data_IF_844574058157
#
_entry.id   IF_844574058157
#
_cell.length_a   1.000
_cell.length_b   1.000
_cell.length_c   1.000
_cell.angle_alpha   90.00
_cell.angle_beta   90.00
_cell.angle_gamma   90.00
#
_symmetry.space_group_name_H-M   'P 1'
#
loop_
_entity.id
_entity.type
_entity.pdbx_description
1 polymer ?
#
# COMPACT_ATOMS: atom_id res chain seq x y z
N UNK A 1 -15.77 12.88 -3.05
CA UNK A 1 -16.57 12.60 -3.22
C UNK A 1 -18.17 12.52 -3.84
N UNK A 2 -19.20 12.16 -3.89
CA UNK A 2 -20.73 12.01 -4.44
C UNK A 2 -21.37 13.11 -3.80
N UNK A 3 -22.04 14.24 -3.71
CA UNK A 3 -23.33 14.72 -3.04
C UNK A 3 -24.09 15.81 -3.83
N UNK A 4 -25.30 15.72 -3.58
CA UNK A 4 -26.30 15.69 -4.14
C UNK A 4 -26.31 16.48 -6.17
N UNK A 5 -25.96 15.11 -6.87
CA UNK A 5 -25.60 15.21 -8.11
C UNK A 5 -24.24 15.76 -8.64
N UNK A 6 -23.46 16.18 -7.76
CA UNK A 6 -21.91 16.73 -7.84
C UNK A 6 -20.70 15.36 -7.55
N UNK A 7 -20.09 15.58 -8.06
CA UNK A 7 -18.59 15.39 -7.23
C UNK A 7 -17.59 16.47 -6.75
N UNK A 8 -17.24 16.73 -5.72
CA UNK A 8 -16.12 16.97 -5.22
C UNK A 8 -14.87 16.59 -4.91
N UNK A 9 -14.08 17.15 -5.56
CA UNK A 9 -12.40 16.65 -5.41
C UNK A 9 -11.95 17.77 -4.07
N UNK A 10 -11.58 17.57 -2.75
CA UNK A 10 -10.93 17.82 -1.84
C UNK A 10 -9.28 17.62 -1.96
N UNK A 11 -8.53 18.60 -1.72
CA UNK A 11 -6.97 18.46 -2.16
C UNK A 11 -5.95 19.68 -1.12
N UNK A 12 -5.03 19.50 -1.28
CA UNK A 12 -4.30 20.08 -0.44
C UNK A 12 -3.45 21.15 -1.55
N UNK A 13 -3.27 22.11 -0.95
CA UNK A 13 -2.35 23.77 -2.18
C UNK A 13 -1.21 23.54 -1.62
N UNK A 14 -0.32 24.13 -2.85
CA UNK A 14 0.92 24.21 -2.62
C UNK A 14 1.14 25.34 -1.55
N UNK A 15 0.41 26.26 -0.98
CA UNK A 15 1.00 27.02 -0.50
C UNK A 15 0.17 26.84 1.58
N UNK A 16 -0.28 25.36 1.52
CA UNK A 16 -0.71 25.04 2.70
C UNK A 16 -2.48 25.08 3.21
N UNK A 17 -2.69 25.70 2.14
CA UNK A 17 -4.68 25.80 2.09
C UNK A 17 -5.39 23.82 1.77
N UNK A 18 -6.30 23.83 2.38
CA UNK A 18 -6.93 23.26 1.41
C UNK A 18 -8.37 23.33 0.72
N UNK A 19 -8.41 22.85 -0.59
CA UNK A 19 -9.33 22.96 -1.45
C UNK A 19 -10.30 22.59 -1.62
N UNK A 20 -11.34 23.04 -2.65
CA UNK A 20 -12.70 22.17 -2.82
C UNK A 20 -12.79 22.47 -4.40
N UNK A 21 -12.65 21.79 -5.37
CA UNK A 21 -12.90 21.17 -6.81
C UNK A 21 -14.46 20.41 -6.81
N UNK A 22 -15.21 21.14 -8.32
CA UNK A 22 -16.53 20.43 -8.30
C UNK A 22 -16.53 19.84 -9.62
N UNK A 23 -17.01 18.66 -10.25
CA UNK A 23 -17.45 18.33 -11.46
C UNK A 23 -18.55 17.82 -11.64
N UNK A 24 -19.20 17.29 -12.88
CA UNK A 24 -20.60 16.84 -12.94
C UNK A 24 -20.03 15.14 -12.94
N UNK A 25 -18.56 14.80 -13.34
CA UNK A 25 -18.63 13.26 -13.49
C UNK A 25 -17.29 12.92 -12.66
N UNK A 26 -17.11 11.85 -12.07
CA UNK A 26 -16.25 11.42 -11.31
C UNK A 26 -14.57 11.88 -11.79
N UNK A 27 -14.63 11.64 -12.99
CA UNK A 27 -13.24 11.40 -13.49
C UNK A 27 -12.93 13.14 -13.85
N UNK A 28 -13.92 14.03 -13.55
CA UNK A 28 -13.67 15.27 -14.26
C UNK A 28 -13.90 15.97 -15.19
N UNK A 29 -14.20 16.91 -15.92
CA UNK A 29 -12.52 17.62 -15.12
C UNK A 29 -13.66 18.94 -14.09
N UNK A 30 -12.43 18.76 -13.30
CA UNK A 30 -13.15 19.32 -11.83
C UNK A 30 -12.57 21.00 -12.15
N UNK A 31 -13.81 21.68 -11.55
CA UNK A 31 -13.95 23.07 -12.07
C UNK A 31 -14.01 23.67 -10.30
N UNK A 32 -13.30 25.23 -10.39
CA UNK A 32 -14.23 26.02 -9.38
C UNK A 32 -13.18 26.00 -8.30
N UNK A 33 -12.27 25.05 -8.40
CA UNK A 33 -10.93 25.00 -7.15
C UNK A 33 -11.32 26.25 -6.49
N UNK A 34 -11.53 26.49 -5.25
CA UNK A 34 -11.55 27.53 -4.10
C UNK A 34 -10.84 26.85 -2.64
N UNK A 35 -10.19 27.65 -1.77
CA UNK A 35 -9.95 26.99 -0.18
C UNK A 35 -11.70 26.70 0.64
N UNK A 36 -11.17 25.87 1.51
CA UNK A 36 -11.68 26.00 2.70
C UNK A 36 -11.39 26.97 3.55
N UNK A 37 -12.85 27.56 4.15
CA UNK A 37 -13.18 28.63 5.37
C UNK A 37 -12.44 27.66 6.38
N UNK A 38 -11.86 28.75 7.40
CA UNK A 38 -11.75 27.59 8.47
C UNK A 38 -10.94 26.15 8.75
N UNK A 39 -10.60 25.68 7.45
CA UNK A 39 -9.51 24.83 7.85
C UNK A 39 -8.03 26.21 7.87
N UNK A 40 -7.78 25.24 9.21
CA UNK A 40 -6.75 26.31 9.77
C UNK A 40 -5.63 26.63 9.06
N UNK A 41 -5.17 26.34 7.67
CA UNK A 41 -4.00 26.31 6.89
C UNK A 41 -2.61 26.21 7.69
N UNK A 42 -2.76 25.09 8.71
CA UNK A 42 -1.35 24.89 8.93
C UNK A 42 -1.38 23.08 8.93
N UNK A 43 -1.97 22.32 8.51
CA UNK A 43 -1.90 20.78 8.20
C UNK A 43 -2.31 20.83 6.97
N UNK A 44 -2.68 19.15 6.89
CA UNK A 44 -2.78 18.19 5.37
C UNK A 44 -3.91 17.47 5.31
N UNK A 45 -3.62 16.62 4.48
CA UNK A 45 -4.80 15.34 4.21
C UNK A 45 -5.92 15.37 4.33
N UNK A 46 -6.55 16.25 4.10
CA UNK A 46 -8.42 16.32 3.67
C UNK A 46 -9.03 14.96 3.62
N UNK A 47 -10.16 14.72 4.53
CA UNK A 47 -11.01 13.58 4.49
C UNK A 47 -12.18 14.03 4.71
N UNK A 48 -13.63 13.70 4.20
CA UNK A 48 -14.51 14.15 3.89
C UNK A 48 -15.65 12.87 4.06
N UNK A 49 -16.54 12.85 4.95
CA UNK A 49 -17.39 11.76 4.94
C UNK A 49 -18.88 12.61 5.06
N UNK A 50 -19.96 11.99 4.48
CA UNK A 50 -21.43 12.36 4.07
C UNK A 50 -22.05 10.84 5.46
N UNK A 51 -22.45 11.22 6.18
CA UNK A 51 -23.30 10.29 6.88
C UNK A 51 -24.65 10.18 6.38
N UNK A 52 -25.71 9.12 7.14
CA UNK A 52 -27.05 8.76 7.04
C UNK A 52 -27.65 9.82 6.68
N UNK A 53 -27.74 10.87 7.63
CA UNK A 53 -28.25 11.75 7.59
C UNK A 53 -27.94 13.09 6.76
N UNK A 54 -27.43 12.67 5.66
CA UNK A 54 -26.69 14.21 4.74
C UNK A 54 -25.75 14.78 5.83
N UNK A 55 -25.74 14.99 6.73
CA UNK A 55 -24.37 15.53 7.46
C UNK A 55 -22.97 15.72 6.65
N UNK A 56 -22.32 16.48 6.18
CA UNK A 56 -21.13 16.75 5.96
C UNK A 56 -19.98 16.98 6.73
N UNK A 57 -19.46 15.85 7.45
CA UNK A 57 -17.69 15.86 8.11
C UNK A 57 -16.55 16.52 7.08
N UNK A 58 -15.72 16.79 7.89
CA UNK A 58 -14.75 17.04 7.41
C UNK A 58 -13.60 16.86 8.55
N UNK A 59 -12.34 16.34 8.17
CA UNK A 59 -11.40 15.56 9.01
C UNK A 59 -9.90 16.20 8.26
N UNK A 60 -9.16 16.45 9.04
CA UNK A 60 -7.66 17.02 8.69
C UNK A 60 -7.02 17.04 9.77
N UNK A 61 -5.79 16.80 9.25
CA UNK A 61 -4.44 17.43 10.17
C UNK A 61 -3.12 16.09 10.42
N UNK A 62 -2.02 16.58 11.05
CA UNK A 62 -0.89 15.77 10.91
C UNK A 62 -0.33 16.26 12.78
N UNK A 63 -0.20 14.52 13.39
CA UNK A 63 0.64 14.88 14.58
C UNK A 63 -0.85 15.00 15.39
N UNK A 64 -1.87 15.91 15.51
CA UNK A 64 -3.29 16.13 15.62
C UNK A 64 -4.26 16.27 14.69
N UNK A 65 -4.88 15.41 14.94
CA UNK A 65 -6.36 15.74 13.79
C UNK A 65 -7.59 16.08 14.35
N UNK A 66 -7.93 16.93 13.21
CA UNK A 66 -9.37 17.80 13.93
C UNK A 66 -10.24 17.47 13.35
N UNK A 67 -11.87 17.55 13.61
CA UNK A 67 -12.93 17.60 12.38
C UNK A 67 -13.75 18.73 12.96
N UNK A 68 -14.74 18.80 11.70
CA UNK A 68 -15.98 19.54 11.85
C UNK A 68 -16.82 19.22 10.63
N UNK A 69 -17.96 20.20 11.08
CA UNK A 69 -19.11 19.85 10.02
C UNK A 69 -18.97 20.99 9.01
N UNK A 70 -18.73 19.94 7.70
CA UNK A 70 -18.86 21.00 6.60
C UNK A 70 -19.94 21.88 5.89
N UNK A 71 -20.05 22.65 5.70
CA UNK A 71 -21.05 23.53 5.00
C UNK A 71 -20.30 23.68 3.18
N UNK A 72 -20.76 22.39 2.75
CA UNK A 72 -20.16 22.70 1.60
C UNK A 72 -20.66 23.48 0.71
N UNK A 73 -21.42 23.61 0.56
CA UNK A 73 -22.44 25.34 -0.63
C UNK A 73 -20.82 26.67 0.00
N UNK A 74 -21.00 26.70 1.19
CA UNK A 74 -20.07 27.89 1.57
C UNK A 74 -18.65 27.29 1.88
N UNK A 75 -18.55 26.06 1.68
CA UNK A 75 -17.08 25.59 1.11
C UNK A 75 -16.66 25.99 2.75
N UNK A 76 -16.96 26.00 3.70
CA UNK A 76 -16.81 26.59 5.43
C UNK A 76 -16.94 25.64 6.54
N UNK A 77 -15.66 25.19 7.07
CA UNK A 77 -16.74 24.08 8.40
C UNK A 77 -17.04 25.54 9.05
N UNK A 78 -18.11 24.71 9.49
CA UNK A 78 -18.52 25.43 11.04
C UNK A 78 -18.07 25.48 12.40
N UNK A 79 -17.44 27.00 12.15
CA UNK A 79 -16.85 27.51 13.57
C UNK A 79 -17.10 26.49 15.01
N UNK A 80 -18.15 26.24 15.42
CA UNK A 80 -18.71 26.08 16.38
C UNK A 80 -18.79 24.56 16.80
N UNK A 81 -18.66 23.57 15.56
CA UNK A 81 -18.20 22.28 15.52
C UNK A 81 -17.00 21.81 15.81
N UNK A 82 -15.87 22.77 15.44
CA UNK A 82 -14.52 22.28 14.98
C UNK A 82 -13.97 21.42 16.74
N UNK A 83 -13.88 20.21 16.67
CA UNK A 83 -12.59 19.21 17.84
C UNK A 83 -11.41 19.27 17.62
N UNK A 84 -10.81 19.97 18.17
CA UNK A 84 -9.13 19.72 17.83
C UNK A 84 -8.93 18.20 18.61
N UNK A 85 -7.82 17.50 18.32
CA UNK A 85 -7.49 16.22 19.09
C UNK A 85 -8.21 15.04 19.24
N UNK A 86 -9.26 14.71 18.02
CA UNK A 86 -9.69 13.65 17.88
C UNK A 86 -9.53 12.32 17.75
N UNK A 87 -7.71 12.78 17.43
CA UNK A 87 -6.67 11.56 17.34
C UNK A 87 -5.85 12.56 17.63
N UNK A 88 -4.48 11.76 18.32
CA UNK A 88 -3.25 12.22 18.86
C UNK A 88 -2.20 11.51 18.35
N UNK A 89 -0.72 11.89 18.46
CA UNK A 89 0.08 11.09 17.96
C UNK A 89 0.43 10.59 19.21
N UNK A 90 -0.09 11.00 20.33
CA UNK A 90 0.61 10.33 22.08
C UNK A 90 -0.41 9.33 22.20
N UNK A 91 -1.63 9.49 22.12
CA UNK A 91 -2.98 8.66 22.41
C UNK A 91 -3.56 7.54 21.41
N UNK A 92 -2.77 7.60 19.93
CA UNK A 92 -3.67 6.95 18.95
C UNK A 92 -2.28 6.58 17.80
N UNK A 93 -1.19 6.78 18.46
CA UNK A 93 -0.03 7.11 17.20
C UNK A 93 -0.71 7.78 15.79
N UNK A 94 -1.37 8.39 16.01
CA UNK A 94 -1.96 9.23 14.89
C UNK A 94 -0.97 10.08 14.08
N UNK A 95 -0.65 9.88 12.82
CA UNK A 95 0.79 10.60 12.23
C UNK A 95 0.21 11.68 11.19
N UNK A 96 -0.45 11.10 10.08
CA UNK A 96 -1.47 11.84 9.13
C UNK A 96 -2.26 10.92 7.98
N UNK A 97 -2.90 11.06 7.16
CA UNK A 97 -4.02 10.51 5.98
C UNK A 97 -4.75 9.76 6.74
N UNK A 98 -5.43 10.87 7.41
CA UNK A 98 -7.34 10.29 7.89
C UNK A 98 -7.79 10.18 6.73
N UNK A 99 -9.07 8.92 6.99
CA UNK A 99 -9.56 8.92 6.03
C UNK A 99 -11.04 7.91 6.84
N UNK A 100 -12.45 8.45 7.05
CA UNK A 100 -13.37 7.98 7.46
C UNK A 100 -14.08 7.01 6.87
N UNK A 101 -15.03 6.00 7.83
CA UNK A 101 -16.06 4.79 6.99
C UNK A 101 -16.77 4.69 8.15
N UNK A 102 -18.20 4.34 8.05
CA UNK A 102 -19.05 4.22 8.79
C UNK A 102 -19.27 2.43 8.89
N UNK A 103 -19.72 1.84 9.47
CA UNK A 103 -20.20 0.56 9.29
C UNK A 103 -20.83 -0.37 10.73
N UNK A 104 -21.87 -0.99 10.21
CA UNK A 104 -22.88 -0.97 11.69
C UNK A 104 -23.27 -0.18 12.41
N UNK A 105 -23.29 0.99 12.22
CA UNK A 105 -22.85 2.46 13.37
C UNK A 105 -21.90 2.21 13.97
N UNK A 106 -20.98 1.90 13.52
CA UNK A 106 -19.60 2.53 13.69
C UNK A 106 -19.20 3.05 12.91
N UNK A 107 -18.32 4.13 13.63
CA UNK A 107 -17.26 4.84 12.96
C UNK A 107 -15.56 4.58 12.45
N UNK A 108 -15.60 4.56 11.76
CA UNK A 108 -13.65 3.89 11.57
C UNK A 108 -13.39 5.09 10.85
N UNK A 109 -11.79 5.64 11.79
CA UNK A 109 -10.92 6.54 11.21
C UNK A 109 -9.64 5.43 11.06
N UNK A 110 -9.15 5.79 9.41
CA UNK A 110 -8.05 4.96 9.06
C UNK A 110 -7.08 6.18 9.19
N UNK A 111 -5.85 5.64 9.51
CA UNK A 111 -4.69 6.42 9.37
C UNK A 111 -3.30 6.25 9.10
N UNK A 112 -2.29 7.24 8.81
CA UNK A 112 -0.81 6.94 9.35
C UNK A 112 -0.69 6.66 10.55
N UNK A 113 -0.29 5.57 10.47
CA UNK A 113 0.37 4.94 12.31
C UNK A 113 1.47 5.18 12.68
N UNK A 114 2.37 5.77 13.49
CA UNK A 114 3.89 5.69 14.16
C UNK A 114 3.93 4.44 15.17
N UNK A 115 3.08 4.02 15.72
CA UNK A 115 3.30 3.48 17.09
C UNK A 115 4.19 1.86 16.81
N UNK A 116 4.38 1.64 15.94
CA UNK A 116 5.82 0.61 15.00
C UNK A 116 6.91 1.52 14.49
N UNK A 117 7.26 2.84 15.32
CA UNK A 117 8.14 3.67 15.34
C UNK A 117 8.38 4.24 13.89
N UNK A 118 7.44 3.82 12.74
CA UNK A 118 7.85 4.49 11.70
C UNK A 118 6.69 4.68 10.89
N UNK A 119 6.09 6.12 10.40
CA UNK A 119 4.75 6.29 9.60
C UNK A 119 3.84 5.40 8.14
N UNK A 120 5.21 3.94 8.31
CA UNK A 120 4.54 3.07 7.43
C UNK A 120 3.19 2.10 7.84
N UNK A 121 2.45 1.75 8.83
CA UNK A 121 1.53 1.37 9.12
C UNK A 121 -0.08 2.26 8.61
N UNK A 122 -0.61 1.27 8.31
CA UNK A 122 -2.03 1.80 7.95
C UNK A 122 -3.00 1.30 9.55
N UNK A 123 -3.36 2.53 10.40
CA UNK A 123 -3.99 2.24 11.79
C UNK A 123 -5.30 2.43 11.67
N UNK A 124 -5.91 2.19 12.78
CA UNK A 124 -7.45 2.53 12.69
C UNK A 124 -7.89 2.58 13.76
N UNK A 125 -8.77 3.66 14.73
CA UNK A 125 -9.51 3.90 15.85
C UNK A 125 -11.54 4.06 14.86
N UNK A 126 -12.29 3.46 16.26
CA UNK A 126 -13.49 3.85 16.12
C UNK A 126 -14.20 4.70 17.18
N UNK A 127 -15.42 4.95 16.83
CA UNK A 127 -16.48 5.45 17.21
C UNK A 127 -17.65 5.09 17.48
N UNK A 128 -18.71 5.60 18.33
CA UNK A 128 -19.98 5.46 17.97
C UNK A 128 -20.41 6.96 17.51
N UNK A 129 -19.69 7.69 17.38
CA UNK A 129 -19.97 9.20 17.03
C UNK A 129 -18.96 9.81 15.58
N UNK A 130 -19.40 10.86 14.72
CA UNK A 130 -18.18 10.85 13.35
C UNK A 130 -17.31 11.71 14.22
N UNK A 131 -17.35 12.67 15.38
CA UNK A 131 -16.55 13.23 15.96
C UNK A 131 -15.77 13.11 17.14
N UNK A 132 -16.08 11.17 17.37
CA UNK A 132 -15.42 11.00 18.73
C UNK A 132 -16.02 11.00 19.82
N UNK A 133 -15.82 10.62 21.29
CA UNK A 133 -14.51 10.33 21.04
C UNK A 133 -13.58 9.24 20.32
N UNK A 134 -12.66 8.47 19.81
CA UNK A 134 -12.41 7.71 19.26
C UNK A 134 -11.58 6.64 20.21
N UNK A 135 -11.36 5.75 20.03
CA UNK A 135 -10.35 4.44 20.37
C UNK A 135 -9.74 3.74 19.64
N UNK A 136 -8.41 3.92 19.62
CA UNK A 136 -7.55 3.31 18.62
C UNK A 136 -7.82 1.11 19.16
N UNK A 137 -7.97 1.08 18.14
CA UNK A 137 -7.82 -0.16 17.99
C UNK A 137 -6.86 -1.22 17.73
N UNK A 138 -6.26 -0.95 15.66
CA UNK A 138 -5.10 -1.90 15.63
C UNK A 138 -4.79 -1.27 14.09
N UNK A 139 -3.33 -2.19 13.87
CA UNK A 139 -3.08 -1.95 12.23
C UNK A 139 -3.80 -2.79 11.53
N UNK A 140 -3.87 -2.18 10.40
CA UNK A 140 -4.99 -3.24 9.28
C UNK A 140 -3.48 -3.90 8.45
N UNK A 141 -2.47 -2.64 7.65
CA UNK A 141 -1.30 -3.32 6.92
C UNK A 141 -0.24 -2.35 7.53
N UNK A 142 0.77 -3.05 7.36
CA UNK A 142 2.15 -2.49 7.10
C UNK A 142 3.40 -2.42 5.87
N UNK A 143 3.46 -1.16 5.17
CA UNK A 143 4.46 -1.41 4.07
C UNK A 143 5.92 -1.89 4.49
N UNK A 144 6.53 -1.50 5.94
CA UNK A 144 7.85 -1.85 6.05
C UNK A 144 8.36 -3.06 5.08
N UNK A 145 9.67 -2.64 4.50
CA UNK A 145 10.02 -3.60 4.52
C UNK A 145 9.44 -3.43 2.45
N UNK A 146 9.12 -3.18 1.72
CA UNK A 146 8.31 -2.64 0.43
C UNK A 146 9.27 -2.18 -0.60
N UNK A 147 10.30 -1.36 0.16
CA UNK A 147 11.53 -0.95 -0.33
C UNK A 147 12.78 -0.09 0.58
N UNK A 148 13.64 0.17 0.59
CA UNK A 148 14.88 0.62 1.67
C UNK A 148 14.22 2.27 0.82
N UNK A 149 13.67 2.73 0.35
CA UNK A 149 13.48 3.95 0.59
C UNK A 149 12.13 4.59 1.08
N UNK A 150 11.57 3.59 1.64
CA UNK A 150 10.12 3.22 2.36
C UNK A 150 10.05 4.65 3.71
N UNK A 151 9.46 5.51 3.43
CA UNK A 151 9.41 6.64 4.03
C UNK A 151 7.37 6.36 5.08
N UNK A 152 6.52 6.82 4.50
CA UNK A 152 5.17 6.93 4.65
C UNK A 152 4.43 5.96 4.29
N UNK A 153 3.13 5.75 4.53
CA UNK A 153 2.26 4.91 3.72
C UNK A 153 0.78 6.29 4.26
N UNK A 154 -0.28 5.94 3.46
CA UNK A 154 -1.53 6.71 3.06
C UNK A 154 -2.76 5.86 2.51
N UNK A 155 -3.30 5.21 2.72
CA UNK A 155 -4.96 4.88 2.84
C UNK A 155 -5.96 5.15 3.04
N UNK A 156 -7.13 3.93 2.62
CA UNK A 156 -8.41 4.21 3.23
C UNK A 156 -8.61 2.84 3.17
N UNK A 157 -9.88 2.17 4.01
CA UNK A 157 -11.03 1.46 3.20
C UNK A 157 -11.95 1.78 2.43
N UNK A 158 -12.56 0.68 1.99
CA UNK A 158 -13.54 1.09 1.14
C UNK A 158 -14.19 -0.61 0.83
N UNK A 159 -15.55 -0.26 1.01
CA UNK A 159 -16.52 -1.80 0.36
C UNK A 159 -16.89 -1.62 -1.55
N UNK A 160 -16.57 -2.67 -2.10
CA UNK A 160 -16.98 -2.94 -2.93
C UNK A 160 -17.40 -4.76 -3.35
N UNK A 161 -19.08 -4.34 -4.02
CA UNK A 161 -19.66 -5.58 -3.91
C UNK A 161 -19.35 -6.55 -2.78
N UNK A 162 -19.83 -6.42 -1.75
CA UNK A 162 -19.86 -6.74 -0.62
C UNK A 162 -18.40 -7.44 0.48
N UNK A 163 -17.60 -7.00 -0.23
CA UNK A 163 -15.82 -7.39 -0.40
C UNK A 163 -15.49 -5.73 0.53
N UNK A 164 -14.71 -5.99 1.77
CA UNK A 164 -14.02 -4.54 2.20
C UNK A 164 -12.72 -5.01 1.75
N UNK A 165 -12.21 -3.90 1.09
CA UNK A 165 -10.55 -3.32 1.28
C UNK A 165 -9.97 -2.67 1.98
N UNK A 166 -8.36 -2.67 2.10
CA UNK A 166 -7.69 -1.21 2.75
C UNK A 166 -6.99 -1.33 1.51
N UNK A 167 -6.77 0.14 0.81
CA UNK A 167 -5.94 0.53 0.01
C UNK A 167 -5.30 1.27 0.33
N UNK A 168 -3.65 1.25 0.01
CA UNK A 168 -2.47 1.61 0.48
C UNK A 168 -1.53 1.73 -0.29
N UNK A 169 0.03 2.93 -0.05
CA UNK A 169 0.83 2.65 -0.90
C UNK A 169 1.93 2.06 -0.62
N UNK A 170 2.78 2.02 -1.26
CA UNK A 170 4.25 1.80 -0.73
C UNK A 170 5.02 2.21 -1.99
N UNK A 171 6.24 2.31 -1.35
CA UNK A 171 7.69 3.27 -2.00
C UNK A 171 8.50 1.97 -3.04
N UNK A 172 8.57 2.55 -4.15
CA UNK A 172 9.36 2.10 -5.21
C UNK A 172 10.63 2.94 -5.74
N UNK A 173 11.59 2.42 -6.59
CA UNK A 173 12.99 3.40 -6.86
C UNK A 173 13.69 3.50 -5.91
N UNK A 174 13.64 2.89 -4.65
CA UNK A 174 14.29 3.47 -3.37
C UNK A 174 14.27 5.29 -3.72
N UNK A 175 13.13 5.65 -3.64
CA UNK A 175 12.63 7.19 -3.41
C UNK A 175 11.18 7.19 -2.29
N UNK A 176 11.37 7.92 -1.52
CA UNK A 176 10.08 8.40 -0.19
C UNK A 176 8.70 9.16 -1.53
N UNK A 177 9.60 9.65 -2.56
CA UNK A 177 8.07 10.13 -3.61
C UNK A 177 7.67 8.84 -4.62
N UNK A 178 8.38 8.30 -5.05
CA UNK A 178 8.06 7.26 -6.12
C UNK A 178 6.89 5.82 -5.33
N UNK A 179 5.41 6.19 -5.46
CA UNK A 179 5.04 5.11 -4.97
C UNK A 179 3.56 4.45 -5.97
N UNK A 180 3.38 2.87 -5.31
CA UNK A 180 2.65 2.17 -5.84
C UNK A 180 1.15 2.33 -5.13
N UNK A 181 0.12 2.19 -5.70
CA UNK A 181 -1.13 2.12 -5.12
C UNK A 181 -1.27 0.67 -4.70
N UNK A 182 -1.68 0.14 -3.20
CA UNK A 182 -1.70 -1.84 -3.38
C UNK A 182 -3.33 -1.72 -3.12
N UNK A 183 -3.73 -2.59 -2.69
CA UNK A 183 -4.76 -2.95 -1.56
C UNK A 183 -5.36 -4.42 -1.32
N UNK A 184 -5.38 -4.66 -0.56
CA UNK A 184 -5.41 -5.88 0.00
C UNK A 184 -7.10 -6.13 0.33
N UNK A 185 -7.69 -7.84 0.86
CA UNK A 185 -8.86 -7.49 1.49
C UNK A 185 -9.04 -7.62 2.92
N UNK A 186 -9.78 -6.98 3.58
CA UNK A 186 -9.60 -7.04 4.87
C UNK A 186 -10.97 -7.73 5.32
N UNK A 187 -11.41 -8.35 6.80
CA UNK A 187 -12.36 -8.72 7.71
C UNK A 187 -12.64 -8.24 8.52
N UNK A 188 -13.98 -7.59 8.79
CA UNK A 188 -14.38 -7.68 10.32
C UNK A 188 -14.97 -8.73 10.76
N UNK A 189 -14.44 -9.01 12.34
CA UNK A 189 -15.27 -9.60 13.35
C UNK A 189 -16.38 -9.51 13.65
N UNK A 190 -17.12 -10.22 14.22
CA UNK A 190 -18.02 -9.73 15.10
C UNK A 190 -18.10 -8.85 16.00
N UNK A 191 -17.12 -8.47 16.56
CA UNK A 191 -16.95 -7.13 17.12
C UNK A 191 -16.56 -5.87 16.29
N UNK A 192 -16.40 -6.22 14.83
CA UNK A 192 -16.54 -5.12 14.19
C UNK A 192 -14.66 -4.63 14.40
N UNK A 193 -13.99 -5.44 14.36
CA UNK A 193 -12.58 -5.18 14.60
C UNK A 193 -12.04 -6.15 13.07
N UNK A 194 -10.69 -4.98 12.78
CA UNK A 194 -10.54 -5.60 11.54
C UNK A 194 -8.65 -6.25 12.07
N UNK A 195 -8.22 -7.60 11.45
CA UNK A 195 -7.33 -8.00 11.74
C UNK A 195 -6.56 -7.20 10.88
N UNK A 196 -5.14 -7.40 11.33
CA UNK A 196 -3.98 -6.84 9.90
C UNK A 196 -3.87 -8.05 9.21
N UNK A 197 -3.77 -7.49 8.18
CA UNK A 197 -3.59 -8.13 6.44
C UNK A 197 -2.23 -8.20 6.25
N UNK A 198 -1.30 -8.93 5.73
CA UNK A 198 -0.17 -8.60 4.99
C UNK A 198 -0.12 -8.14 3.55
N UNK A 199 0.92 -7.28 3.45
CA UNK A 199 1.26 -6.83 1.73
C UNK A 199 1.55 -7.75 0.90
N UNK A 200 0.98 -8.32 -0.07
CA UNK A 200 0.90 -9.54 -1.04
C UNK A 200 1.79 -8.90 -2.43
N UNK A 201 1.72 -9.92 -3.19
CA UNK A 201 2.64 -9.41 -4.21
C UNK A 201 1.05 -9.47 -5.51
N UNK A 202 -0.31 -10.30 -5.20
CA UNK A 202 -0.98 -10.37 -5.99
C UNK A 202 -2.42 -9.19 -5.57
N UNK A 203 -2.46 -8.55 -4.28
CA UNK A 203 -3.31 -7.87 -4.00
C UNK A 203 -4.58 -8.42 -3.67
N UNK A 204 -5.53 -8.11 -4.41
CA UNK A 204 -6.85 -8.58 -4.41
C UNK A 204 -7.22 -9.33 -4.93
N UNK A 205 -6.74 -9.97 -5.74
CA UNK A 205 -6.37 -11.82 -6.28
C UNK A 205 -6.09 -13.24 -5.68
N UNK A 206 -6.40 -14.23 -6.08
CA UNK A 206 -6.05 -15.22 -5.07
C UNK A 206 -4.25 -16.03 -5.64
N UNK A 207 -3.83 -16.24 -4.72
CA UNK A 207 -2.70 -16.59 -5.14
C UNK A 207 -2.16 -17.33 -6.32
N UNK A 208 -1.14 -16.52 -7.01
CA UNK A 208 -0.66 -16.65 -8.68
C UNK A 208 0.16 -17.63 -8.78
N UNK A 209 -0.75 -18.66 -9.91
CA UNK A 209 -0.20 -19.99 -10.26
C UNK A 209 1.16 -19.48 -10.71
N UNK A 210 2.06 -20.82 -9.86
CA UNK A 210 3.77 -20.65 -10.14
C UNK A 210 4.18 -20.73 -11.95
N UNK A 211 3.27 -20.86 -12.61
CA UNK A 211 3.24 -21.09 -13.80
C UNK A 211 3.31 -19.94 -14.76
N UNK A 212 2.46 -19.10 -14.22
CA UNK A 212 2.16 -17.45 -14.66
C UNK A 212 4.02 -16.81 -14.93
N UNK A 213 4.47 -15.73 -16.07
CA UNK A 213 5.17 -15.31 -16.08
C UNK A 213 5.20 -13.93 -15.33
N UNK A 214 5.65 -13.58 -14.29
CA UNK A 214 5.65 -12.62 -13.24
C UNK A 214 6.98 -11.46 -13.64
N UNK A 215 6.60 -10.38 -13.94
CA UNK A 215 7.52 -8.85 -13.78
C UNK A 215 8.05 -9.04 -12.14
N UNK A 216 9.49 -9.01 -12.19
CA UNK A 216 10.31 -9.02 -11.11
C UNK A 216 10.01 -7.85 -9.96
N UNK A 217 9.36 -6.95 -10.94
CA UNK A 217 8.77 -5.44 -9.79
C UNK A 217 7.91 -5.91 -9.21
N UNK A 218 7.21 -7.16 -9.12
CA UNK A 218 6.18 -7.41 -8.14
C UNK A 218 6.78 -8.13 -6.44
N UNK A 219 7.86 -8.31 -6.64
CA UNK A 219 8.30 -8.33 -5.15
C UNK A 219 7.75 -7.61 -4.22
N UNK A 220 7.07 -8.38 -2.94
CA UNK A 220 6.23 -7.14 -1.93
C UNK A 220 7.41 -7.25 -0.87
N UNK A 221 8.20 -7.65 -1.10
CA UNK A 221 9.34 -7.02 0.16
C UNK A 221 10.43 -7.46 0.21
N UNK A 222 11.52 -7.07 0.73
CA UNK A 222 13.03 -6.77 0.26
C UNK A 222 13.40 -6.49 1.27
N UNK A 223 14.84 -6.96 1.33
CA UNK A 223 16.13 -7.04 2.37
C UNK A 223 17.24 -6.45 1.39
N UNK A 224 17.68 -5.65 2.26
CA UNK A 224 19.14 -5.13 2.41
C UNK A 224 19.18 -3.90 1.08
N UNK A 225 20.28 -3.90 0.31
CA UNK A 225 20.32 -2.69 -0.60
C UNK A 225 19.44 -2.74 -1.49
N UNK A 226 18.82 -4.19 -2.17
CA UNK A 226 17.86 -4.47 -3.60
C UNK A 226 16.63 -3.72 -3.36
N UNK A 227 16.37 -2.98 -4.82
CA UNK A 227 15.18 -2.41 -4.59
C UNK A 227 14.92 -2.69 -6.34
N UNK A 228 13.10 -2.36 -6.73
CA UNK A 228 12.92 -2.58 -7.71
C UNK A 228 13.48 -0.97 -8.48
N UNK A 229 14.07 -1.11 -9.75
CA UNK A 229 14.41 0.45 -10.26
C UNK A 229 13.78 0.27 -11.82
N UNK A 230 14.05 1.44 -12.45
CA UNK A 230 13.68 1.54 -13.92
C UNK A 230 14.83 2.19 -14.94
N UNK A 231 14.39 1.75 -16.18
CA UNK A 231 15.34 2.88 -17.13
C UNK A 231 14.84 4.43 -17.32
N UNK A 232 13.78 4.67 -17.04
CA UNK A 232 13.46 6.00 -16.67
C UNK A 232 12.79 6.60 -18.20
N UNK A 233 12.90 5.85 -19.14
CA UNK A 233 12.51 6.31 -20.68
C UNK A 233 11.14 5.94 -20.67
N UNK A 234 9.71 6.59 -20.73
CA UNK A 234 8.54 7.12 -20.99
C UNK A 234 7.97 6.11 -22.30
N UNK A 235 9.12 6.02 -23.19
CA UNK A 235 8.82 4.95 -24.64
C UNK A 235 9.15 3.68 -24.29
N UNK A 236 10.10 3.41 -22.84
CA UNK A 236 10.73 1.81 -23.18
C UNK A 236 10.46 1.47 -21.58
N UNK A 237 9.22 2.38 -21.01
CA UNK A 237 9.33 2.03 -19.54
C UNK A 237 9.39 0.85 -18.87
N UNK A 238 10.20 0.49 -18.30
CA UNK A 238 10.13 -0.97 -17.76
C UNK A 238 10.91 -1.12 -16.49
N UNK A 239 10.32 -2.08 -15.26
CA UNK A 239 10.86 -2.18 -14.16
C UNK A 239 11.12 -3.32 -13.87
N UNK A 240 12.67 -3.22 -13.04
CA UNK A 240 13.50 -4.29 -12.94
C UNK A 240 13.69 -4.42 -11.68
N UNK A 241 14.63 -5.76 -10.61
CA UNK A 241 14.62 -6.10 -9.42
C UNK A 241 16.36 -5.78 -9.79
N UNK A 242 16.85 -5.03 -9.06
CA UNK A 242 18.03 -4.54 -9.04
C UNK A 242 18.64 -3.95 -7.89
N UNK A 243 20.26 -3.65 -8.12
CA UNK A 243 21.52 -3.36 -6.77
C UNK A 243 21.27 -4.35 -5.58
N UNK A 244 21.63 -5.66 -6.64
CA UNK A 244 21.56 -6.93 -5.43
C UNK A 244 22.87 -7.09 -4.92
N UNK A 245 23.34 -7.44 -3.62
CA UNK A 245 24.71 -7.94 -3.21
C UNK A 245 24.08 -9.42 -2.18
N UNK A 246 25.39 -9.85 -2.05
CA UNK A 246 25.25 -10.99 -1.29
C UNK A 246 24.51 -10.25 0.44
N UNK A 247 23.70 -11.30 0.29
CA UNK A 247 22.72 -11.16 1.51
C UNK A 247 21.42 -11.03 1.08
N UNK A 248 21.36 -10.28 0.34
CA UNK A 248 20.05 -9.48 0.31
C UNK A 248 18.96 -10.54 -0.27
N UNK A 249 17.97 -10.14 -0.26
CA UNK A 249 16.62 -11.17 -0.76
C UNK A 249 15.68 -10.72 -1.18
N UNK A 250 14.53 -10.82 -2.19
CA UNK A 250 13.22 -10.46 -2.60
C UNK A 250 12.52 -11.73 -2.67
N UNK A 251 11.45 -11.27 -2.25
CA UNK A 251 10.08 -11.84 -1.67
C UNK A 251 8.71 -11.68 -2.77
N UNK A 252 7.81 -13.00 -2.75
CA UNK A 252 7.03 -12.65 -3.99
C UNK A 252 5.71 -13.48 -3.16
N UNK A 253 4.46 -13.26 -2.46
CA UNK A 253 3.84 -13.58 -1.60
C UNK A 253 2.07 -13.75 -2.22
N UNK A 254 1.58 -14.27 -2.83
CA UNK A 254 1.69 -15.69 -2.82
C UNK A 254 1.38 -16.39 -3.99
N UNK A 255 2.59 -17.57 -4.23
CA UNK A 255 2.40 -18.67 -5.47
C UNK A 255 1.44 -19.87 -4.96
N UNK A 256 0.84 -20.14 -6.31
CA UNK A 256 -0.16 -21.73 -6.17
C UNK A 256 0.99 -22.36 -7.25
N UNK A 257 1.40 -23.38 -6.30
CA UNK A 257 2.47 -24.62 -7.43
C UNK A 257 1.22 -25.93 -7.19
N UNK A 258 1.34 -25.98 -8.47
CA UNK A 258 0.18 -27.53 -8.62
C UNK A 258 1.08 -28.75 -8.93
N UNK A 259 2.25 -28.66 -8.46
CA UNK A 259 2.94 -30.18 -8.44
C UNK A 259 3.39 -30.41 -9.74
N UNK A 260 3.51 -30.25 -10.27
CA UNK A 260 4.17 -30.56 -11.72
C UNK A 260 5.00 -28.91 -12.00
N UNK A 261 5.57 -28.47 -11.28
CA UNK A 261 6.41 -27.54 -12.01
C UNK A 261 7.96 -28.20 -11.83
N UNK A 262 8.60 -28.16 -12.60
CA UNK A 262 10.01 -28.53 -12.98
C UNK A 262 11.35 -27.86 -13.10
N UNK A 263 11.10 -26.49 -13.47
CA UNK A 263 12.24 -25.52 -12.76
C UNK A 263 11.66 -24.47 -12.83
N UNK A 264 12.40 -23.45 -11.96
CA UNK A 264 12.36 -22.29 -11.97
C UNK A 264 12.94 -21.00 -13.34
N UNK A 265 12.53 -20.59 -14.29
CA UNK A 265 13.00 -19.87 -15.36
C UNK A 265 13.01 -18.42 -14.41
N UNK A 266 14.12 -17.81 -14.53
CA UNK A 266 14.45 -16.14 -14.70
C UNK A 266 15.12 -15.57 -15.80
N UNK A 267 14.60 -14.62 -15.97
CA UNK A 267 15.06 -13.76 -17.29
C UNK A 267 15.91 -12.63 -16.52
N UNK A 268 17.25 -12.12 -16.78
CA UNK A 268 18.03 -11.19 -16.21
C UNK A 268 18.73 -10.31 -17.81
N UNK A 269 18.63 -8.62 -17.73
CA UNK A 269 18.99 -7.97 -18.99
C UNK A 269 20.39 -7.74 -18.83
N UNK A 270 20.96 -7.85 -17.36
CA UNK A 270 21.96 -7.84 -17.02
C UNK A 270 21.89 -8.67 -15.84
N UNK A 271 23.78 -9.24 -15.99
CA UNK A 271 24.49 -9.76 -15.27
C UNK A 271 25.41 -10.97 -14.95
N UNK A 272 26.51 -10.96 -14.58
CA UNK A 272 27.59 -12.09 -15.00
C UNK A 272 27.48 -13.31 -14.49
N UNK A 273 27.27 -13.56 -12.92
CA UNK A 273 27.63 -14.51 -12.45
C UNK A 273 27.26 -14.16 -11.19
N UNK A 274 25.86 -14.22 -10.65
CA UNK A 274 25.37 -14.18 -9.16
C UNK A 274 24.29 -14.90 -8.51
N UNK A 275 25.17 -16.23 -7.30
CA UNK A 275 24.17 -16.99 -6.93
C UNK A 275 23.29 -16.93 -6.47
N UNK A 276 22.36 -17.77 -6.53
CA UNK A 276 20.60 -17.38 -6.31
C UNK A 276 20.14 -18.49 -5.06
N UNK A 277 20.00 -18.14 -3.89
CA UNK A 277 18.70 -19.48 -3.73
C UNK A 277 17.46 -19.14 -3.56
N UNK A 278 16.71 -20.08 -4.35
CA UNK A 278 15.14 -19.79 -3.89
C UNK A 278 14.48 -20.98 -2.71
N UNK A 279 13.74 -20.30 -1.96
CA UNK A 279 13.08 -21.06 -0.62
C UNK A 279 12.31 -20.62 -0.41
N UNK A 280 11.10 -21.15 0.33
CA UNK A 280 9.67 -21.03 0.33
C UNK A 280 9.64 -20.64 1.99
N UNK A 281 8.70 -19.57 1.76
CA UNK A 281 8.19 -19.56 3.03
C UNK A 281 9.22 -18.68 3.76
N UNK A 282 10.06 -18.35 4.35
CA UNK A 282 11.10 -17.41 4.48
C UNK A 282 12.72 -17.86 3.52
N UNK A 283 13.23 -16.56 4.18
CA UNK A 283 14.58 -16.83 3.57
C UNK A 283 15.57 -17.49 4.17
N UNK A 284 15.06 -18.64 5.06
CA UNK A 284 15.77 -19.85 5.77
C UNK A 284 14.62 -21.26 5.47
N UNK A 285 14.01 -20.88 4.68
CA UNK A 285 13.30 -21.76 4.95
C UNK A 285 13.17 -23.01 3.61
N UNK A 286 12.71 -23.53 2.92
CA UNK A 286 12.51 -24.99 2.49
C UNK A 286 13.36 -25.02 0.93
N UNK A 287 14.47 -24.79 0.86
CA UNK A 287 15.50 -24.75 -0.37
C UNK A 287 14.36 -25.24 -1.67
N UNK A 288 14.05 -25.08 -2.51
CA UNK A 288 13.59 -25.42 -4.03
C UNK A 288 14.43 -25.41 -5.73
N UNK A 289 15.48 -24.74 -5.44
CA UNK A 289 15.85 -24.48 -6.47
C UNK A 289 17.59 -23.41 -5.98
N UNK A 290 18.27 -24.21 -6.74
CA UNK A 290 19.83 -22.94 -7.18
C UNK A 290 20.24 -22.99 -8.23
N UNK A 291 21.16 -21.57 -8.33
CA UNK A 291 21.72 -21.56 -9.71
C UNK A 291 22.19 -20.49 -10.12
N UNK A 292 23.39 -20.10 -10.34
CA UNK A 292 23.55 -18.44 -11.23
C UNK A 292 23.12 -18.15 -12.30
N UNK A 293 22.51 -17.08 -11.61
CA UNK A 293 22.07 -15.87 -12.67
C UNK A 293 23.03 -14.99 -13.75
N UNK A 294 23.04 -15.18 -14.52
CA UNK A 294 23.78 -14.42 -15.93
C UNK A 294 22.38 -13.45 -16.76
N UNK A 295 23.07 -12.96 -17.50
CA UNK A 295 22.47 -12.35 -18.71
C UNK A 295 21.71 -13.53 -19.30
N UNK A 296 20.62 -13.16 -20.14
CA UNK A 296 19.46 -13.94 -20.81
C UNK A 296 18.37 -14.87 -19.92
N UNK A 297 18.27 -16.08 -20.02
CA UNK A 297 17.27 -17.04 -19.43
C UNK A 297 17.97 -18.10 -19.10
N UNK A 298 17.87 -18.04 -17.57
CA UNK A 298 18.34 -19.11 -16.12
C UNK A 298 17.32 -19.59 -16.40
N UNK A 299 17.58 -20.90 -16.64
CA UNK A 299 16.75 -22.37 -15.73
C UNK A 299 17.00 -23.58 -15.45
N UNK A 300 16.64 -23.21 -13.74
CA UNK A 300 17.32 -23.66 -12.69
C UNK A 300 16.21 -24.91 -12.51
N UNK A 301 16.74 -26.37 -12.20
CA UNK A 301 15.59 -27.65 -12.11
C UNK A 301 15.10 -27.58 -10.86
N UNK A 302 14.32 -27.93 -10.40
CA UNK A 302 13.74 -27.76 -8.74
C UNK A 302 14.45 -29.40 -8.46
N UNK A 303 14.98 -28.93 -7.03
CA UNK A 303 15.29 -30.23 -6.37
C UNK A 303 14.56 -30.43 -5.58
N UNK A 304 12.99 -30.47 -5.26
CA UNK A 304 11.97 -30.73 -4.76
C UNK A 304 10.67 -30.60 -5.39
N UNK A 305 10.13 -31.54 -5.11
CA UNK A 305 8.57 -31.04 -6.21
C UNK A 305 7.79 -30.24 -5.19
N UNK A 306 7.13 -29.38 -5.61
CA UNK A 306 6.36 -28.40 -4.69
C UNK A 306 4.52 -28.29 -4.91
N UNK A 307 3.68 -28.20 -3.82
CA UNK A 307 1.95 -27.87 -4.49
C UNK A 307 1.75 -27.37 -3.07
N UNK A 308 1.34 -26.70 -3.81
CA UNK A 308 -0.18 -25.49 -2.89
C UNK A 308 0.18 -23.71 -2.50
N UNK A 309 0.05 -23.87 -1.38
CA UNK A 309 0.24 -22.29 -1.70
C UNK A 309 1.62 -21.91 -0.81
N UNK A 310 2.64 -21.20 -1.73
CA UNK A 310 3.77 -20.71 -0.64
C UNK A 310 4.58 -19.14 -1.36
N UNK A 311 4.77 -18.57 -0.11
CA UNK A 311 5.76 -17.56 -0.45
C UNK A 311 7.10 -17.73 -0.99
N UNK A 312 7.41 -16.94 -2.16
CA UNK A 312 8.67 -17.66 -2.81
C UNK A 312 9.87 -16.41 -2.12
N UNK A 313 10.86 -16.79 -2.42
CA UNK A 313 12.21 -16.17 -1.91
C UNK A 313 13.23 -16.38 -2.26
N UNK A 314 13.97 -15.23 -3.42
CA UNK A 314 14.93 -15.22 -4.03
C UNK A 314 16.09 -14.75 -3.27
N UNK A 315 17.01 -15.47 -2.71
CA UNK A 315 18.30 -15.09 -1.74
C UNK A 315 19.29 -15.51 -2.45
N UNK A 316 20.15 -14.23 -2.61
CA UNK A 316 21.16 -13.71 -3.43
C UNK A 316 22.86 -14.06 -2.43
N UNK A 317 23.29 -14.60 -2.93
CA UNK A 317 24.81 -14.81 -2.79
C UNK A 317 26.12 -14.33 -3.42
N UNK A 318 25.82 -13.43 -4.02
CA UNK A 318 26.84 -13.22 -5.11
C UNK A 318 27.19 -11.29 -5.09
N UNK A 319 28.31 -11.11 -5.52
CA UNK A 319 28.86 -9.30 -5.39
C UNK A 319 28.76 -9.25 -6.67
N UNK A 320 26.87 -8.93 -7.66
CA UNK A 320 27.27 -7.96 -8.55
C UNK A 320 26.72 -7.42 -8.51
N UNK A 321 27.10 -5.91 -8.66
CA UNK A 321 26.07 -4.47 -8.38
C UNK A 321 25.32 -4.81 -9.81
N UNK A 322 25.41 -5.15 -10.90
CA UNK A 322 24.76 -4.80 -12.18
C UNK A 322 23.57 -5.68 -12.71
N UNK A 323 23.54 -6.94 -11.34
CA UNK A 323 22.35 -7.61 -11.99
C UNK A 323 21.08 -7.29 -11.95
N UNK A 324 20.56 -7.22 -12.65
CA UNK A 324 18.68 -7.10 -12.87
C UNK A 324 18.01 -8.04 -13.59
N UNK A 325 17.11 -8.12 -12.84
CA UNK A 325 16.34 -9.24 -13.07
C UNK A 325 15.25 -9.07 -13.55
N UNK A 326 14.40 -9.52 -15.09
CA UNK A 326 13.25 -8.52 -15.20
C UNK A 326 12.04 -9.32 -15.07
N UNK A 327 11.79 -11.17 -15.20
CA UNK A 327 11.02 -11.70 -14.60
C UNK A 327 11.25 -12.90 -14.57
N UNK A 328 10.11 -13.62 -13.76
CA UNK A 328 10.12 -14.73 -13.69
C UNK A 328 8.94 -16.00 -13.64
N UNK A 329 9.52 -17.37 -13.72
CA UNK A 329 7.83 -18.03 -13.82
C UNK A 329 8.50 -19.42 -13.43
N UNK A 330 7.95 -20.65 -13.28
CA UNK A 330 8.01 -21.81 -13.23
C UNK A 330 7.47 -22.54 -14.57
N UNK A 331 8.64 -23.71 -15.21
CA UNK A 331 8.57 -24.50 -15.90
C UNK A 331 7.47 -25.67 -15.69
N UNK A 332 6.44 -25.98 -16.33
CA UNK A 332 5.68 -27.32 -15.77
C UNK A 332 6.25 -28.24 -16.96
N UNK A 333 6.75 -29.48 -16.17
CA UNK A 333 6.92 -30.56 -17.00
C UNK A 333 6.01 -31.52 -17.68
#
# INVERSE_FOLDING_TARGET
MYIDGKYYLFYCQSKGEEGIAVSDYPQGPFCGAKPIKYADRTQIDPAVFVDDDGTVYYYWGQVSAKAGILDIEKRAIKKETIIDGILTEKEHGFHEGISMRKRNGIYYLVYTDISRGRATSIGYATSLSPLGPFKKQGIIIDNTGCDPGSWNNHGSIAEFRGQWYVFYHRSTHNSEFSRRVCVEPIYFDENGLIREVEMTTQGIHGPIKASVCMDAANACLLHGGIYIDSDGKEETFYEYLGHIKSGDWAAYKYLQFDGRETALVIRCRKGKNCKVFVRLDNPEGQLIAQGNLRTGKNCMKLIKQVSGRHALYLCFDGTEEDLQIVDLQFAVG
#
